data_IF_464808730785
#
_entry.id   IF_464808730785
#
_cell.length_a   1.000
_cell.length_b   1.000
_cell.length_c   1.000
_cell.angle_alpha   90.00
_cell.angle_beta   90.00
_cell.angle_gamma   90.00
#
_symmetry.space_group_name_H-M   'P 1'
#
loop_
_entity.id
_entity.type
_entity.pdbx_description
1 polymer ?
#
# COMPACT_ATOMS: atom_id res chain seq x y z
N UNK A 1 18.27 -2.12 0.00
CA UNK A 1 18.48 -1.55 0.76
C UNK A 1 20.01 -1.58 0.68
N UNK A 2 20.86 -0.31 0.56
CA UNK A 2 22.31 -0.34 1.71
C UNK A 2 21.94 -0.17 3.27
N UNK A 3 22.74 -0.27 4.03
CA UNK A 3 23.38 0.21 5.18
C UNK A 3 22.60 1.51 5.57
N UNK A 4 22.95 2.82 4.59
CA UNK A 4 22.56 3.91 5.10
C UNK A 4 20.91 4.00 4.74
N UNK A 5 20.47 3.64 4.08
CA UNK A 5 19.16 3.71 3.74
C UNK A 5 18.30 2.72 4.83
N UNK A 6 18.91 1.95 5.08
CA UNK A 6 18.21 0.64 5.96
C UNK A 6 18.00 1.98 7.68
N UNK A 7 19.67 2.42 7.90
CA UNK A 7 19.21 2.95 8.74
C UNK A 7 18.34 4.46 9.21
N UNK A 8 18.13 5.17 7.64
CA UNK A 8 17.19 6.45 7.06
C UNK A 8 15.83 5.31 7.17
N UNK A 9 15.46 4.74 6.80
CA UNK A 9 13.93 3.57 7.07
C UNK A 9 13.62 3.34 8.36
N UNK A 10 14.40 2.80 9.10
CA UNK A 10 13.88 2.54 10.67
C UNK A 10 14.10 4.27 11.55
N UNK A 11 15.11 4.64 11.57
CA UNK A 11 14.38 5.75 11.87
C UNK A 11 13.31 7.03 11.25
N UNK A 12 12.92 7.17 10.02
CA UNK A 12 11.65 7.38 9.90
C UNK A 12 10.47 6.41 10.32
N UNK A 13 10.32 5.15 10.37
CA UNK A 13 9.93 4.55 10.41
C UNK A 13 9.34 4.94 12.11
N UNK A 14 10.23 5.11 12.82
CA UNK A 14 10.54 5.17 14.52
C UNK A 14 10.34 6.69 14.57
N UNK A 15 10.40 7.45 14.06
CA UNK A 15 9.49 9.10 13.83
C UNK A 15 8.50 9.20 13.43
N UNK A 16 7.80 8.76 12.67
CA UNK A 16 6.76 8.94 12.40
C UNK A 16 5.49 8.35 12.97
N UNK A 17 5.64 7.30 13.27
CA UNK A 17 5.10 6.41 14.78
C UNK A 17 4.98 7.49 15.61
N UNK A 18 5.88 8.03 16.92
CA UNK A 18 6.37 9.08 17.23
C UNK A 18 5.64 10.06 17.17
N UNK A 19 5.17 10.55 15.60
CA UNK A 19 4.69 11.99 15.29
C UNK A 19 6.04 12.78 15.76
N UNK A 20 6.87 12.50 15.14
CA UNK A 20 8.31 13.34 15.71
C UNK A 20 8.12 14.76 14.29
N UNK A 21 8.34 15.76 15.12
CA UNK A 21 8.31 16.73 13.80
C UNK A 21 9.34 17.60 12.94
N UNK A 22 10.35 16.46 13.20
CA UNK A 22 11.78 16.52 12.47
C UNK A 22 12.71 14.89 12.73
N UNK A 23 12.99 14.46 11.89
CA UNK A 23 13.67 13.26 12.28
C UNK A 23 15.31 13.36 11.64
N UNK A 24 16.07 12.92 12.58
CA UNK A 24 17.44 12.93 12.20
C UNK A 24 18.14 11.89 10.96
N UNK A 25 18.36 11.98 9.75
CA UNK A 25 18.68 10.88 8.95
C UNK A 25 20.28 11.05 8.65
N UNK A 26 20.59 9.98 8.62
CA UNK A 26 22.20 10.10 7.89
C UNK A 26 21.89 10.71 6.19
N UNK A 27 22.77 11.33 5.74
CA UNK A 27 22.69 12.14 4.58
C UNK A 27 22.58 11.06 3.47
N UNK A 28 21.49 11.50 2.44
CA UNK A 28 20.77 10.31 1.59
C UNK A 28 20.38 11.40 -0.24
N UNK A 29 20.95 11.09 -1.34
CA UNK A 29 20.84 11.73 -1.99
C UNK A 29 18.87 12.05 -2.51
N UNK A 30 18.35 12.89 -3.31
CA UNK A 30 16.96 12.93 -3.00
C UNK A 30 15.67 12.15 -3.59
N UNK A 31 16.73 11.10 -4.52
CA UNK A 31 16.04 10.58 -4.82
C UNK A 31 15.85 8.71 -3.73
N UNK A 32 16.88 8.84 -3.49
CA UNK A 32 17.27 7.27 -2.42
C UNK A 32 16.26 7.64 -1.29
N UNK A 33 16.23 9.09 -0.69
CA UNK A 33 15.19 9.22 0.04
C UNK A 33 13.59 9.16 -0.24
N UNK A 34 13.06 9.49 -1.30
CA UNK A 34 12.16 9.51 -1.71
C UNK A 34 11.69 8.08 -1.66
N UNK A 35 12.33 7.69 -1.91
CA UNK A 35 12.71 5.58 -2.76
C UNK A 35 12.24 5.13 -1.06
N UNK A 36 13.34 5.57 -0.02
CA UNK A 36 13.20 4.75 1.19
C UNK A 36 11.51 4.91 2.34
N UNK A 37 11.56 6.39 1.97
CA UNK A 37 10.20 6.30 2.33
C UNK A 37 8.72 6.10 1.81
N UNK A 38 9.06 5.88 0.37
CA UNK A 38 7.69 5.38 -0.36
C UNK A 38 8.06 4.18 -0.07
N UNK A 39 9.15 2.91 0.09
CA UNK A 39 9.14 2.00 0.75
C UNK A 39 7.96 1.67 2.24
N UNK A 40 8.93 2.29 2.67
CA UNK A 40 8.28 2.70 3.94
C UNK A 40 6.73 2.28 4.22
N UNK A 41 5.91 3.60 3.33
CA UNK A 41 4.68 3.41 2.90
C UNK A 41 4.00 2.15 2.29
N UNK A 42 4.63 1.32 1.53
CA UNK A 42 4.60 0.30 1.15
C UNK A 42 4.07 -1.11 2.50
N UNK A 43 4.89 -1.19 2.94
CA UNK A 43 5.37 -2.05 4.00
C UNK A 43 4.60 -1.80 5.23
N UNK A 44 4.23 -0.50 5.68
CA UNK A 44 3.50 -0.30 6.51
C UNK A 44 2.34 1.05 6.54
N UNK A 45 1.62 -0.03 5.18
CA UNK A 45 0.35 0.56 5.08
C UNK A 45 -0.58 1.29 6.15
N UNK A 46 -0.26 0.25 7.59
CA UNK A 46 -1.18 1.04 9.35
C UNK A 46 -0.77 2.61 9.16
N UNK A 47 0.38 3.03 8.53
CA UNK A 47 0.90 4.47 8.99
C UNK A 47 0.18 5.17 7.99
N UNK A 48 -1.25 4.92 7.99
CA UNK A 48 -2.26 6.48 7.19
C UNK A 48 -2.02 7.68 6.85
N UNK A 49 -1.25 7.97 7.98
CA UNK A 49 -1.20 9.80 8.58
C UNK A 49 0.60 10.30 8.35
N UNK A 50 0.87 9.30 8.00
CA UNK A 50 2.35 10.34 7.26
C UNK A 50 2.09 9.75 5.65
N UNK A 51 1.71 11.24 5.07
CA UNK A 51 1.95 11.34 3.77
C UNK A 51 2.74 11.64 2.72
N UNK A 52 3.54 12.88 3.33
CA UNK A 52 4.54 13.14 2.33
C UNK A 52 5.49 13.73 3.34
N UNK A 53 6.54 14.45 3.02
CA UNK A 53 7.89 15.06 3.34
C UNK A 53 8.37 16.14 2.98
N UNK A 54 9.22 16.93 3.80
CA UNK A 54 10.05 17.48 3.74
C UNK A 54 11.48 17.63 3.61
N UNK A 55 12.45 17.96 3.70
CA UNK A 55 13.99 17.82 3.95
C UNK A 55 14.86 19.43 4.07
N UNK A 56 15.86 19.12 5.23
CA UNK A 56 16.86 20.41 5.16
C UNK A 56 18.34 19.67 4.82
N UNK A 57 19.21 20.09 4.09
CA UNK A 57 20.49 19.98 4.22
C UNK A 57 20.95 21.14 4.69
N UNK A 58 21.91 20.88 5.34
CA UNK A 58 23.19 21.56 5.86
C UNK A 58 25.10 21.26 5.08
N UNK A 59 25.38 22.33 4.16
CA UNK A 59 26.49 21.69 3.46
C UNK A 59 27.38 20.47 3.72
N UNK A 60 28.32 21.34 4.68
CA UNK A 60 28.97 20.36 5.51
C UNK A 60 28.61 19.11 6.61
N UNK A 61 27.35 18.88 6.62
CA UNK A 61 26.67 18.02 7.30
C UNK A 61 26.38 16.29 6.89
N UNK A 62 27.00 15.58 7.62
CA UNK A 62 26.74 13.83 7.16
C UNK A 62 25.14 13.39 7.11
N UNK A 63 24.14 14.70 8.08
CA UNK A 63 23.22 14.11 8.30
C UNK A 63 22.24 15.25 7.26
N UNK A 64 20.86 14.63 7.39
CA UNK A 64 19.95 15.51 6.79
C UNK A 64 18.31 15.65 7.78
N UNK A 65 17.69 16.33 8.06
CA UNK A 65 16.82 16.60 8.75
C UNK A 65 15.37 16.04 7.82
N UNK A 66 14.49 15.03 8.27
CA UNK A 66 13.35 14.55 7.25
C UNK A 66 12.90 15.27 7.88
N UNK A 67 11.45 15.83 7.93
CA UNK A 67 10.05 16.61 8.18
C UNK A 67 9.43 16.18 7.58
N UNK A 68 8.65 14.95 8.61
CA UNK A 68 7.40 14.24 8.48
C UNK A 68 6.12 15.33 7.27
N UNK A 69 5.29 14.88 6.65
CA UNK A 69 3.53 15.55 6.62
C UNK A 69 2.72 14.87 6.72
N UNK A 70 2.02 15.44 7.97
CA UNK A 70 1.01 14.20 8.30
C UNK A 70 -0.39 15.02 7.78
N UNK A 71 -1.09 14.00 7.90
CA UNK A 71 -2.52 14.19 7.01
C UNK A 71 -3.19 14.49 8.17
N UNK A 72 -2.99 14.16 9.63
CA UNK A 72 -4.05 15.16 10.66
C UNK A 72 -2.83 15.22 11.78
N UNK A 73 -4.11 16.05 12.49
CA UNK A 73 -3.03 16.35 14.06
C UNK A 73 -2.92 15.26 15.10
N UNK A 74 -1.66 15.60 15.59
CA UNK A 74 -1.21 14.57 16.75
C UNK A 74 -2.37 13.67 17.72
N UNK A 75 -3.42 14.52 17.99
CA UNK A 75 -4.47 14.26 18.68
C UNK A 75 -5.21 13.27 18.22
N UNK A 76 -5.44 13.27 17.02
CA UNK A 76 -6.50 13.19 16.03
C UNK A 76 -6.14 11.69 15.41
N UNK A 77 -4.51 11.59 15.34
CA UNK A 77 -4.10 10.34 14.70
C UNK A 77 -4.22 9.35 15.39
N UNK A 78 -4.07 9.31 16.86
CA UNK A 78 -4.04 8.20 17.60
C UNK A 78 -6.22 7.73 17.47
N UNK A 79 -7.10 8.45 17.39
CA UNK A 79 -7.99 8.65 17.68
C UNK A 79 -8.50 7.78 16.10
N UNK A 80 -8.16 8.15 15.27
CA UNK A 80 -8.54 7.46 13.69
C UNK A 80 -7.72 5.81 13.97
N UNK A 81 -6.67 5.51 14.28
CA UNK A 81 -5.70 4.67 14.57
C UNK A 81 -6.45 3.27 15.57
N UNK A 82 -7.10 4.24 16.86
CA UNK A 82 -7.92 3.02 17.34
C UNK A 82 -9.23 2.38 16.29
N UNK A 83 -9.77 3.75 15.72
CA UNK A 83 -11.03 3.46 14.93
C UNK A 83 -10.77 2.83 13.41
N UNK A 84 -9.48 2.70 13.26
CA UNK A 84 -9.25 1.73 12.29
C UNK A 84 -8.95 0.65 12.84
N UNK A 85 -8.47 -0.14 13.75
CA UNK A 85 -7.49 -0.94 14.30
C UNK A 85 -9.18 -1.79 14.45
N UNK A 86 -9.50 -1.15 15.10
CA UNK A 86 -11.14 -1.85 15.71
C UNK A 86 -12.31 -1.98 14.37
N UNK A 87 -12.40 -1.68 13.34
CA UNK A 87 -12.61 -1.24 12.23
C UNK A 87 -11.80 -2.66 11.42
N UNK A 88 -10.41 -3.16 11.14
CA UNK A 88 -10.29 -4.18 11.06
C UNK A 88 -10.51 -5.54 11.76
N UNK A 89 -9.97 -5.52 12.58
CA UNK A 89 -10.54 -6.50 14.00
C UNK A 89 -12.20 -6.77 13.75
N UNK A 90 -13.02 -5.92 13.38
CA UNK A 90 -14.19 -6.67 13.00
C UNK A 90 -14.24 -6.58 11.80
N UNK A 91 -14.05 -6.21 10.71
CA UNK A 91 -14.03 -6.82 9.82
C UNK A 91 -13.64 -8.28 9.59
N UNK A 92 -12.37 -8.99 10.21
CA UNK A 92 -11.62 -9.81 9.78
C UNK A 92 -11.72 -11.27 10.97
N UNK A 93 -12.53 -10.74 11.68
CA UNK A 93 -13.42 -12.19 12.72
C UNK A 93 -14.03 -13.03 12.17
N UNK A 94 -14.68 -12.66 11.31
CA UNK A 94 -15.47 -14.12 11.12
C UNK A 94 -14.79 -15.07 10.06
N UNK A 95 -13.90 -14.40 9.48
CA UNK A 95 -12.86 -15.83 8.27
C UNK A 95 -11.84 -16.09 9.06
N UNK A 96 -11.27 -15.88 10.66
CA UNK A 96 -10.13 -15.68 10.90
C UNK A 96 -10.04 -16.77 10.95
N UNK A 97 -10.33 -17.72 11.32
CA UNK A 97 -9.82 -19.62 11.61
C UNK A 97 -10.55 -20.22 10.03
N UNK A 98 -10.71 -19.48 8.93
CA UNK A 98 -10.78 -19.87 7.65
C UNK A 98 -9.39 -20.66 7.41
N UNK A 99 -9.77 -21.18 5.97
CA UNK A 99 -8.41 -21.81 5.03
C UNK A 99 -7.58 -20.29 4.53
N UNK A 100 -6.36 -20.60 3.95
CA UNK A 100 -5.89 -19.33 3.72
C UNK A 100 -6.88 -19.14 2.32
N UNK A 101 -7.03 -19.50 1.29
CA UNK A 101 -7.93 -19.21 0.19
C UNK A 101 -9.39 -18.46 0.62
N UNK A 102 -9.90 -18.90 1.33
CA UNK A 102 -11.20 -18.38 2.27
C UNK A 102 -11.14 -17.31 2.79
N UNK A 103 -9.95 -17.13 3.29
CA UNK A 103 -9.36 -15.32 3.64
C UNK A 103 -8.96 -14.76 2.85
N UNK A 104 -7.90 -14.98 1.56
CA UNK A 104 -8.03 -14.22 0.52
C UNK A 104 -9.47 -13.44 -0.53
N UNK A 105 -10.17 -14.48 -0.50
CA UNK A 105 -11.03 -14.32 -1.12
C UNK A 105 -12.04 -13.61 -0.30
N UNK A 106 -12.16 -13.95 0.67
CA UNK A 106 -12.95 -12.47 1.85
C UNK A 106 -12.56 -11.01 1.41
N UNK A 107 -11.31 -11.01 1.54
CA UNK A 107 -10.47 -9.54 1.21
C UNK A 107 -11.02 -9.02 0.18
N UNK A 108 -10.56 -9.48 -0.98
CA UNK A 108 -11.34 -9.65 -2.24
C UNK A 108 -12.91 -8.90 -2.44
N UNK A 109 -13.75 -10.22 -1.82
CA UNK A 109 -14.67 -9.74 -1.57
C UNK A 109 -15.22 -8.44 -1.68
N UNK A 110 -14.72 -8.31 0.04
CA UNK A 110 -15.47 -7.26 0.79
C UNK A 110 -15.05 -5.81 -0.09
N UNK A 111 -13.65 -5.71 -0.93
CA UNK A 111 -13.77 -4.61 -1.60
C UNK A 111 -14.05 -4.43 -2.58
N UNK A 112 -14.28 -5.53 -3.45
CA UNK A 112 -15.30 -5.45 -4.38
C UNK A 112 -16.85 -4.71 -4.17
N UNK A 113 -17.09 -5.56 -2.87
CA UNK A 113 -18.11 -5.26 -2.59
C UNK A 113 -18.82 -3.87 -2.06
N UNK A 114 -17.93 -3.31 -1.14
CA UNK A 114 -17.79 -1.90 -0.22
C UNK A 114 -16.79 -0.75 -0.79
N UNK A 115 -16.40 -0.71 -1.40
CA UNK A 115 -15.27 0.02 -2.22
C UNK A 115 -15.80 0.55 -3.54
N UNK A 116 -15.69 2.21 -3.68
CA UNK A 116 -15.29 2.25 -5.03
C UNK A 116 -14.83 3.08 -5.47
N UNK A 117 -13.93 3.15 -6.56
CA UNK A 117 -13.25 3.83 -7.15
C UNK A 117 -13.35 5.50 -7.36
N UNK A 118 -12.55 6.06 -6.08
CA UNK A 118 -12.54 7.15 -6.16
C UNK A 118 -12.07 8.29 -7.38
N UNK A 119 -12.77 9.04 -8.41
CA UNK A 119 -12.36 9.43 -9.44
C UNK A 119 -11.88 10.90 -9.00
N UNK A 120 -11.89 11.56 -7.87
CA UNK A 120 -11.35 12.62 -7.90
C UNK A 120 -10.14 12.81 -6.95
N UNK A 121 -9.76 10.98 -6.66
CA UNK A 121 -8.48 10.93 -6.19
C UNK A 121 -8.10 11.90 -5.07
N UNK A 122 -9.20 11.98 -3.93
CA UNK A 122 -8.72 12.50 -2.93
C UNK A 122 -7.55 11.88 -1.95
N UNK A 123 -6.97 12.94 -1.26
CA UNK A 123 -5.56 12.56 -0.31
C UNK A 123 -5.79 11.21 0.66
N UNK A 124 -7.25 11.36 0.98
CA UNK A 124 -7.63 9.95 2.18
C UNK A 124 -7.47 8.28 1.16
N UNK A 125 -8.05 8.56 -0.16
CA UNK A 125 -8.08 7.57 -1.06
C UNK A 125 -6.89 6.74 -1.59
N UNK A 126 -5.78 7.30 -1.29
CA UNK A 126 -4.23 6.66 -1.42
C UNK A 126 -4.05 5.86 -0.28
N UNK A 127 -4.67 6.19 1.46
CA UNK A 127 -4.35 5.89 2.32
C UNK A 127 -5.91 4.75 2.77
N UNK A 128 -5.21 3.75 3.89
CA UNK A 128 -6.57 2.69 3.86
C UNK A 128 -7.83 3.14 4.56
N UNK A 129 -7.79 4.71 5.26
CA UNK A 129 -8.69 5.60 5.37
C UNK A 129 -9.89 5.38 4.75
N UNK A 130 -9.36 5.74 3.41
CA UNK A 130 -10.47 5.89 1.92
C UNK A 130 -11.07 4.52 1.98
N UNK A 131 -10.41 3.35 1.45
CA UNK A 131 -11.19 2.26 1.30
C UNK A 131 -12.24 1.53 2.51
N UNK A 132 -11.67 1.65 3.96
CA UNK A 132 -12.05 0.82 4.89
C UNK A 132 -12.39 1.88 5.53
N UNK A 133 -12.32 2.81 5.91
CA UNK A 133 -13.19 4.13 6.19
C UNK A 133 -14.12 4.48 5.59
N UNK A 134 -13.83 4.86 4.24
CA UNK A 134 -14.78 6.23 3.48
C UNK A 134 -15.69 5.07 2.68
N UNK A 135 -15.69 4.10 2.40
CA UNK A 135 -15.73 3.41 1.08
C UNK A 135 -15.33 3.76 -0.13
N UNK A 136 -14.47 4.36 -0.39
CA UNK A 136 -13.50 4.69 -1.42
C UNK A 136 -11.82 4.38 -1.51
N UNK A 137 -11.85 4.17 -2.78
CA UNK A 137 -10.30 4.19 -2.84
C UNK A 137 -9.59 4.49 -4.47
N UNK A 138 -8.47 5.03 -4.62
CA UNK A 138 -7.40 4.43 -5.95
C UNK A 138 -6.94 3.36 -5.62
N UNK A 139 -5.85 3.11 -6.68
CA UNK A 139 -5.52 1.39 -6.96
C UNK A 139 -4.69 1.58 -5.74
N UNK A 140 -4.03 2.62 -4.81
CA UNK A 140 -2.34 2.73 -4.26
C UNK A 140 -3.67 2.52 -2.82
N UNK A 141 -4.62 2.92 -2.62
CA UNK A 141 -5.45 2.73 -1.23
C UNK A 141 -6.41 1.67 -1.16
N UNK A 142 -6.15 1.15 -2.07
CA UNK A 142 -7.13 -0.58 -2.61
C UNK A 142 -5.95 -1.48 -2.19
N UNK A 143 -4.78 -1.52 -2.64
CA UNK A 143 -3.73 -2.28 -2.81
C UNK A 143 -3.61 -2.42 -0.97
N UNK A 144 -3.13 -0.72 -0.39
CA UNK A 144 -2.56 -0.74 1.20
C UNK A 144 -4.09 -1.63 2.08
N UNK A 145 -5.24 -1.49 1.42
CA UNK A 145 -6.53 -1.97 2.49
C UNK A 145 -6.28 -3.35 2.37
N UNK A 146 -5.92 -3.84 1.38
CA UNK A 146 -6.09 -5.78 0.89
C UNK A 146 -4.79 -6.22 1.45
N UNK A 147 -3.62 -5.44 1.93
CA UNK A 147 -2.52 -5.96 2.26
C UNK A 147 -2.74 -5.62 3.76
N UNK A 148 -3.06 -4.71 4.60
CA UNK A 148 -4.17 -4.70 6.26
C UNK A 148 -5.27 -5.80 6.53
N UNK A 149 -5.69 -5.98 5.77
CA UNK A 149 -6.51 -7.33 5.77
C UNK A 149 -5.73 -8.50 5.85
N UNK A 150 -5.00 -8.68 4.94
CA UNK A 150 -4.43 -9.95 5.09
C UNK A 150 -3.60 -10.03 6.35
N UNK A 151 -2.90 -9.57 6.55
CA UNK A 151 -1.50 -9.13 7.67
C UNK A 151 -2.91 -9.54 8.91
N UNK A 152 -3.94 -8.83 9.16
CA UNK A 152 -4.60 -9.29 10.21
C UNK A 152 -5.51 -10.53 10.01
N UNK A 153 -5.15 -11.47 8.80
CA UNK A 153 -5.45 -13.14 8.66
C UNK A 153 -4.04 -13.74 8.98
N UNK A 154 -3.16 -13.19 8.85
CA UNK A 154 -2.31 -14.02 9.26
C UNK A 154 -1.51 -14.30 7.74
N UNK A 155 -2.06 -13.77 6.12
CA UNK A 155 -1.70 -14.11 5.14
C UNK A 155 -0.31 -13.23 4.54
N UNK A 156 0.24 -13.71 3.67
CA UNK A 156 1.65 -12.93 3.67
C UNK A 156 1.32 -12.01 2.04
N UNK A 157 1.27 -10.89 2.63
CA UNK A 157 1.01 -9.79 1.33
C UNK A 157 1.44 -9.17 0.87
N UNK A 158 2.31 -8.54 -0.45
CA UNK A 158 3.28 -7.76 -0.46
C UNK A 158 2.36 -6.45 -1.86
N UNK A 159 2.79 -4.92 -1.62
CA UNK A 159 2.01 -4.54 -2.59
C UNK A 159 3.07 -4.27 -3.58
N UNK A 160 2.38 -3.99 -5.20
CA UNK A 160 3.58 -4.06 -5.91
C UNK A 160 3.08 -2.69 -6.99
N UNK A 161 3.60 -2.02 -7.38
CA UNK A 161 3.76 -0.94 -8.07
C UNK A 161 4.33 -1.08 -9.76
N UNK A 162 3.60 -0.96 -10.68
CA UNK A 162 4.27 -0.45 -11.94
C UNK A 162 4.62 0.99 -11.77
N UNK A 163 6.16 1.31 -12.77
CA UNK A 163 5.75 3.26 -13.01
C UNK A 163 5.37 3.09 -14.19
N UNK A 164 5.64 4.94 -14.63
CA UNK A 164 4.86 4.92 -15.65
C UNK A 164 6.45 5.26 -16.31
N UNK A 165 6.76 4.17 -17.80
CA UNK A 165 7.95 4.21 -18.72
C UNK A 165 7.01 4.38 -20.04
N UNK A 166 6.86 5.83 -20.36
CA UNK A 166 6.34 6.07 -21.43
C UNK A 166 7.06 5.54 -22.73
N UNK A 167 8.53 4.94 -22.40
CA UNK A 167 9.96 4.55 -23.80
C UNK A 167 8.85 3.26 -24.02
N UNK A 168 8.56 2.26 -23.30
CA UNK A 168 7.76 1.42 -23.17
C UNK A 168 6.16 1.11 -23.65
N UNK A 169 5.74 2.33 -23.63
CA UNK A 169 4.30 2.85 -23.89
C UNK A 169 3.38 2.19 -22.67
N UNK A 170 4.31 2.68 -21.31
CA UNK A 170 3.60 2.48 -20.00
C UNK A 170 3.31 3.88 -19.82
N UNK A 171 1.68 4.19 -19.88
CA UNK A 171 1.15 5.62 -19.70
C UNK A 171 1.11 5.49 -18.37
N UNK A 172 1.01 4.85 -17.68
CA UNK A 172 0.11 5.19 -16.05
C UNK A 172 0.85 4.26 -14.77
N UNK A 173 1.25 4.63 -13.34
CA UNK A 173 1.46 3.81 -12.62
C UNK A 173 0.27 3.00 -12.11
N UNK A 174 0.50 2.01 -11.84
CA UNK A 174 -0.41 1.21 -11.24
C UNK A 174 0.05 0.44 -9.96
N UNK A 175 -1.07 -0.38 -9.00
CA UNK A 175 -0.65 -0.92 -7.52
C UNK A 175 -1.59 -1.92 -7.60
N UNK A 176 -1.09 -3.16 -7.18
CA UNK A 176 -1.83 -4.26 -6.87
C UNK A 176 -0.95 -5.11 -6.16
N UNK A 177 -1.46 -6.46 -5.47
CA UNK A 177 -0.79 -7.54 -4.43
C UNK A 177 -0.57 -8.73 -5.04
N UNK A 178 0.73 -9.32 -4.29
CA UNK A 178 0.69 -10.46 -4.39
C UNK A 178 0.47 -11.21 -3.22
N UNK A 179 -0.42 -12.18 -2.95
CA UNK A 179 -0.78 -12.99 -2.04
C UNK A 179 0.41 -14.20 -1.88
N UNK A 180 0.43 -14.69 -0.91
CA UNK A 180 1.41 -16.24 -0.28
C UNK A 180 0.07 -17.20 -0.36
N UNK A 181 0.08 -18.56 -0.81
CA UNK A 181 -0.76 -19.26 -0.31
C UNK A 181 -0.23 -20.72 -0.38
N UNK A 182 -0.69 -21.38 -0.11
CA UNK A 182 -0.15 -22.69 0.67
C UNK A 182 1.35 -23.00 -0.10
N UNK A 183 2.55 -21.91 0.27
CA UNK A 183 3.72 -21.42 -0.34
C UNK A 183 3.92 -20.89 -1.54
N UNK A 184 2.97 -20.55 -2.74
CA UNK A 184 3.01 -20.15 -4.08
C UNK A 184 2.52 -18.77 -3.86
N UNK A 185 3.04 -18.13 -5.14
CA UNK A 185 2.41 -16.31 -4.94
C UNK A 185 1.55 -16.70 -5.90
N UNK A 186 0.48 -15.50 -5.98
CA UNK A 186 -0.20 -15.36 -6.74
C UNK A 186 -0.72 -14.27 -6.85
N UNK A 187 -1.10 -13.58 -8.15
CA UNK A 187 -1.70 -11.86 -8.08
C UNK A 187 -2.63 -11.72 -8.00
N UNK A 188 -3.20 -10.39 -7.19
CA UNK A 188 -4.61 -10.13 -7.01
C UNK A 188 -4.71 -8.63 -7.13
N UNK A 189 -5.35 -8.73 -8.32
CA UNK A 189 -5.77 -7.00 -8.80
C UNK A 189 -7.52 -6.63 -8.09
N UNK A 190 -7.10 -6.38 -7.12
CA UNK A 190 -8.63 -6.39 -6.35
C UNK A 190 -9.75 -4.83 -7.25
N UNK A 191 -8.76 -3.54 -8.01
CA UNK A 191 -8.98 -2.88 -8.30
C UNK A 191 -9.47 -2.67 -9.89
N UNK A 192 -8.96 -3.75 -10.13
CA UNK A 192 -9.69 -4.05 -11.96
C UNK A 192 -10.90 -4.94 -11.74
N UNK A 193 -11.01 -6.19 -10.71
CA UNK A 193 -11.87 -6.25 -10.05
C UNK A 193 -13.12 -5.78 -9.91
N UNK A 194 -12.75 -4.77 -9.17
CA UNK A 194 -13.72 -3.91 -8.86
C UNK A 194 -14.40 -3.31 -9.57
N UNK A 195 -13.32 -2.81 -11.06
CA UNK A 195 -13.83 -1.98 -12.00
C UNK A 195 -14.84 -2.89 -12.67
N UNK A 196 -14.99 -4.16 -13.06
CA UNK A 196 -15.23 -4.84 -13.53
C UNK A 196 -16.94 -5.30 -13.10
N UNK A 197 -16.81 -5.48 -11.97
CA UNK A 197 -18.01 -5.73 -10.42
C UNK A 197 -18.97 -4.82 -10.62
N UNK A 198 -19.83 -5.12 -11.44
CA UNK A 198 -21.43 -4.30 -11.74
C UNK A 198 -22.94 -5.09 -11.05
N UNK A 199 -22.73 -5.62 -11.22
CA UNK A 199 -23.73 -6.72 -10.62
C UNK A 199 -23.41 -7.98 -9.64
N UNK A 200 -22.48 -8.76 -10.36
CA UNK A 200 -21.88 -9.96 -9.65
C UNK A 200 -20.19 -9.49 -9.58
N UNK A 201 -19.88 -10.09 -8.48
CA UNK A 201 -18.57 -9.91 -8.04
C UNK A 201 -17.28 -10.64 -9.72
N UNK A 202 -16.18 -10.05 -9.79
CA UNK A 202 -15.32 -11.01 -10.93
C UNK A 202 -14.42 -10.67 -10.40
N UNK A 203 -13.76 -11.82 -10.92
CA UNK A 203 -12.42 -12.43 -10.73
C UNK A 203 -11.46 -12.84 -11.42
N UNK A 204 -11.51 -11.88 -12.84
CA UNK A 204 -10.50 -12.48 -13.51
C UNK A 204 -9.51 -11.69 -13.70
N UNK A 205 -9.04 -11.00 -12.34
CA UNK A 205 -7.74 -10.47 -11.81
C UNK A 205 -7.00 -10.91 -10.22
N UNK A 206 -8.00 -12.37 -9.93
CA UNK A 206 -7.66 -12.83 -8.49
C UNK A 206 -7.30 -13.94 -8.58
N UNK A 207 -6.28 -14.37 -7.74
CA UNK A 207 -5.58 -15.32 -7.70
C UNK A 207 -4.72 -15.99 -9.07
N UNK A 208 -3.75 -15.42 -9.41
CA UNK A 208 -3.42 -15.48 -10.58
C UNK A 208 -1.79 -15.67 -10.96
N UNK A 209 -1.21 -16.91 -10.93
CA UNK A 209 -0.05 -17.20 -11.30
C UNK A 209 0.70 -16.25 -12.09
N UNK A 210 2.29 -16.11 -12.37
CA UNK A 210 2.89 -15.29 -13.30
C UNK A 210 2.56 -15.54 -14.82
N UNK A 211 2.18 -16.91 -14.65
CA UNK A 211 1.91 -17.08 -16.57
C UNK A 211 0.49 -16.62 -16.69
N UNK A 212 -0.46 -16.46 -16.00
CA UNK A 212 -1.91 -16.18 -16.12
C UNK A 212 -2.06 -14.51 -16.27
N UNK A 213 -1.09 -14.08 -15.13
CA UNK A 213 -0.86 -12.13 -14.71
C UNK A 213 -0.21 -11.82 -16.05
N UNK A 214 0.56 -12.33 -16.79
CA UNK A 214 1.32 -12.02 -18.28
C UNK A 214 0.67 -11.41 -18.73
N UNK A 215 -0.46 -12.59 -18.86
CA UNK A 215 -1.71 -12.44 -20.26
C UNK A 215 -2.63 -11.26 -20.15
N UNK A 216 -3.10 -10.99 -18.78
CA UNK A 216 -4.16 -10.05 -18.25
C UNK A 216 -3.58 -9.02 -17.72
N UNK A 217 -2.60 -8.83 -17.33
CA UNK A 217 -2.21 -7.39 -16.62
C UNK A 217 -0.90 -7.24 -17.87
N UNK A 218 -1.50 -6.03 -18.78
CA UNK A 218 -0.59 -5.62 -19.22
C UNK A 218 0.71 -5.13 -19.57
N UNK A 219 0.58 -4.45 -18.62
CA UNK A 219 1.57 -3.64 -17.75
C UNK A 219 3.29 -5.02 -17.54
N UNK A 220 2.65 -5.77 -17.07
CA UNK A 220 3.26 -6.99 -17.07
C UNK A 220 3.98 -7.30 -18.20
N UNK A 221 3.70 -7.34 -18.96
CA UNK A 221 4.19 -7.51 -20.60
C UNK A 221 5.58 -6.82 -21.14
N UNK A 222 5.50 -5.79 -20.22
CA UNK A 222 6.92 -4.93 -20.47
C UNK A 222 8.24 -5.38 -19.52
N UNK A 223 8.23 -5.86 -18.88
CA UNK A 223 9.58 -6.08 -18.02
C UNK A 223 10.41 -7.18 -18.12
N UNK A 224 9.87 -8.24 -19.13
CA UNK A 224 10.36 -9.64 -20.09
C UNK A 224 11.52 -8.94 -21.45
N UNK A 225 11.16 -8.02 -21.71
CA UNK A 225 11.81 -7.36 -22.82
C UNK A 225 13.13 -6.77 -23.17
N UNK A 226 14.08 -6.75 -21.78
CA UNK A 226 15.01 -5.91 -21.46
C UNK A 226 16.09 -7.32 -21.61
#
# INVERSE_FOLDING_TARGET
>A
MNKTQQSAYHNILQGVQNMADEILLPRLEPEELYNVFFQLRLDHPEIFWATGFRYKYYQDSPNLIFVPEYLFEKNKVKEHQRAMQARVEKLVRPVKDKSEWEKEKFVHDFICENVRYDKLKKAYSHEIIGPLGQGVGVCEGIAKAVKVLCDALGLWCMIVICGNNPEKGIKYRHTWNIVKLGGKYYHMDVTFDNSLSHNDIRYDYFNLDDKNSFRRLPWLRYQDSG
#
